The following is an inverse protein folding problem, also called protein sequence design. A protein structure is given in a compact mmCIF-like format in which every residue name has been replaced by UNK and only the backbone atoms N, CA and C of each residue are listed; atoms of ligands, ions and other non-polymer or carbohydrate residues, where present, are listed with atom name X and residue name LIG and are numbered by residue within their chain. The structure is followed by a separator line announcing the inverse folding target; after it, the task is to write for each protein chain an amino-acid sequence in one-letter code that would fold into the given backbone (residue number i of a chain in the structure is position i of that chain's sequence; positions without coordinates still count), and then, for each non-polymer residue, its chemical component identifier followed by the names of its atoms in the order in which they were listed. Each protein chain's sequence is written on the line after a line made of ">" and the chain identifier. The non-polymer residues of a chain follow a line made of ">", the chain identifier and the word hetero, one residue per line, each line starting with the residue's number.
data_IF_611459691619
#
_entry.id   IF_611459691619
#
_cell.length_a   1.000
_cell.length_b   1.000
_cell.length_c   1.000
_cell.angle_alpha   90.00
_cell.angle_beta   90.00
_cell.angle_gamma   90.00
#
_symmetry.space_group_name_H-M   'P 1'
#
loop_
_entity.id
_entity.type
_entity.pdbx_description
1 polymer ?
#
# COMPACT_ATOMS: atom_id res chain seq x y z
N UNK A 1 1.29 2.25 -21.40
CA UNK A 1 0.14 2.51 -20.62
C UNK A 1 0.42 1.98 -19.42
N UNK A 2 1.27 1.03 -18.86
CA UNK A 2 2.16 1.38 -16.95
C UNK A 2 2.80 2.43 -17.54
N UNK A 3 3.74 2.84 -17.96
CA UNK A 3 4.88 3.85 -18.05
C UNK A 3 4.33 4.94 -18.24
N UNK A 4 3.10 5.30 -19.28
CA UNK A 4 2.35 6.30 -18.98
C UNK A 4 1.76 6.96 -17.90
N UNK A 5 1.22 5.68 -17.42
CA UNK A 5 -0.02 5.81 -16.09
C UNK A 5 1.43 6.06 -14.53
N UNK A 6 1.90 5.70 -14.54
CA UNK A 6 3.35 5.89 -13.77
C UNK A 6 4.24 7.53 -13.94
N UNK A 7 4.40 7.79 -15.32
CA UNK A 7 4.88 9.28 -15.77
C UNK A 7 3.52 10.12 -15.31
N UNK A 8 2.83 10.24 -15.83
CA UNK A 8 1.28 10.63 -15.23
C UNK A 8 1.51 11.06 -13.90
N UNK A 9 1.54 9.61 -12.41
CA UNK A 9 1.89 10.25 -11.51
C UNK A 9 3.25 10.73 -10.80
N UNK A 10 4.25 11.15 -11.94
CA UNK A 10 5.36 11.90 -11.38
C UNK A 10 5.18 12.91 -11.69
N UNK A 11 4.26 13.21 -13.01
CA UNK A 11 4.01 14.51 -13.04
C UNK A 11 3.00 15.46 -12.66
N UNK A 12 2.51 14.39 -11.93
CA UNK A 12 1.21 15.52 -10.87
C UNK A 12 1.19 15.20 -9.89
N UNK A 13 2.10 14.31 -9.48
CA UNK A 13 1.83 13.87 -7.33
C UNK A 13 3.12 13.63 -7.38
N UNK A 14 4.66 14.25 -7.56
CA UNK A 14 5.62 13.82 -7.69
C UNK A 14 6.10 12.88 -6.41
N UNK A 15 5.66 13.72 -5.11
CA UNK A 15 6.51 13.45 -3.89
C UNK A 15 5.21 12.45 -3.66
N UNK A 16 4.47 12.09 -3.42
CA UNK A 16 3.22 10.79 -3.17
C UNK A 16 3.89 9.97 -3.98
N UNK A 17 3.94 9.79 -5.50
CA UNK A 17 4.56 9.21 -6.13
C UNK A 17 5.49 8.42 -5.89
N UNK A 18 6.51 8.97 -5.43
CA UNK A 18 8.08 8.39 -5.31
C UNK A 18 8.05 8.04 -3.50
N UNK A 19 7.09 8.33 -3.24
CA UNK A 19 7.49 7.77 -1.91
C UNK A 19 6.07 6.56 -1.47
N UNK A 20 5.45 6.27 -2.40
CA UNK A 20 4.63 4.99 -2.39
C UNK A 20 5.05 4.22 -3.35
N UNK A 21 5.23 4.38 -4.69
CA UNK A 21 6.20 3.35 -5.26
C UNK A 21 7.37 3.05 -4.91
N UNK A 22 7.92 3.80 -4.21
CA UNK A 22 9.72 2.73 -3.37
C UNK A 22 8.89 1.47 -2.53
N UNK A 23 7.87 1.37 -2.29
CA UNK A 23 7.53 0.24 -1.57
C UNK A 23 6.42 -0.57 -2.59
N UNK A 24 6.98 -0.67 -4.28
CA UNK A 24 6.62 -1.37 -4.74
C UNK A 24 7.88 -2.38 -5.55
N UNK A 25 7.71 -3.47 -5.32
CA UNK A 25 8.69 -4.07 -6.33
C UNK A 25 8.54 -4.66 -7.27
N UNK A 26 7.24 -5.56 -7.44
CA UNK A 26 6.87 -6.12 -9.27
C UNK A 26 5.31 -5.23 -9.10
N UNK A 27 5.16 -5.31 -10.18
CA UNK A 27 3.56 -5.16 -10.95
C UNK A 27 3.39 -6.21 -11.68
N UNK A 28 2.45 -7.17 -11.09
CA UNK A 28 1.63 -8.23 -12.01
C UNK A 28 0.59 -7.87 -12.86
N UNK A 29 0.75 -8.74 -14.10
CA UNK A 29 -0.55 -8.49 -14.58
C UNK A 29 -1.30 -9.50 -14.99
N UNK A 30 -2.72 -9.61 -14.46
CA UNK A 30 -3.62 -10.48 -14.75
C UNK A 30 -4.34 -10.69 -15.94
N UNK A 31 -4.86 -11.76 -16.23
CA UNK A 31 -5.87 -11.63 -17.03
C UNK A 31 -7.04 -11.21 -17.08
N UNK A 32 -7.57 -10.99 -15.98
CA UNK A 32 -9.02 -10.13 -15.30
C UNK A 32 -10.24 -10.90 -15.67
N UNK A 33 -9.79 -12.78 -15.84
CA UNK A 33 -10.65 -13.42 -16.23
C UNK A 33 -11.16 -14.78 -15.20
N UNK A 34 -11.61 -15.45 -14.84
CA UNK A 34 -12.27 -16.47 -13.53
C UNK A 34 -11.64 -16.01 -12.58
N UNK A 35 -10.33 -16.61 -11.62
CA UNK A 35 -10.49 -16.39 -10.34
C UNK A 35 -10.19 -14.70 -10.05
N UNK A 36 -9.52 -13.59 -11.45
CA UNK A 36 -9.44 -12.86 -11.15
C UNK A 36 -10.69 -11.68 -11.84
N UNK A 37 -12.25 -12.15 -12.16
CA UNK A 37 -12.67 -11.51 -12.65
C UNK A 37 -13.54 -10.52 -11.53
N UNK A 38 -14.07 -9.60 -12.07
CA UNK A 38 -14.44 -8.32 -11.31
C UNK A 38 -13.21 -7.33 -10.58
N UNK A 39 -12.38 -8.23 -11.10
CA UNK A 39 -10.99 -7.30 -9.83
C UNK A 39 -9.98 -6.24 -11.01
N UNK A 40 -9.69 -5.06 -10.68
CA UNK A 40 -9.30 -4.17 -11.05
C UNK A 40 -7.98 -4.26 -10.77
N UNK A 41 -7.19 -3.76 -9.57
CA UNK A 41 -6.13 -4.59 -9.00
C UNK A 41 -6.42 -5.17 -7.81
N UNK A 42 -5.19 -5.51 -7.18
CA UNK A 42 -5.28 -6.71 -5.61
C UNK A 42 -3.62 -6.51 -5.35
N UNK A 43 -3.54 -6.29 -3.86
CA UNK A 43 -2.39 -6.74 -3.82
C UNK A 43 -2.80 -7.66 -2.54
N UNK A 44 -2.02 -7.74 -1.59
CA UNK A 44 -2.11 -8.90 -0.29
C UNK A 44 -1.42 -8.38 1.05
N UNK A 45 -1.67 -8.28 2.01
CA UNK A 45 -0.90 -8.07 3.29
C UNK A 45 0.18 -8.92 3.33
N UNK A 46 0.10 -10.19 3.05
CA UNK A 46 1.31 -11.49 3.21
C UNK A 46 2.81 -11.03 2.07
N UNK A 47 2.09 -10.68 0.63
CA UNK A 47 2.83 -10.50 -0.47
C UNK A 47 3.19 -9.14 -0.34
N UNK A 48 4.51 -8.66 0.35
CA UNK A 48 5.07 -7.46 0.28
C UNK A 48 5.33 -6.95 -0.92
N UNK A 49 5.37 -5.88 -1.22
CA UNK A 49 6.22 -5.46 -2.29
C UNK A 49 5.27 -5.61 -3.99
N UNK A 50 4.42 -6.25 -4.07
CA UNK A 50 3.99 -7.00 -5.10
C UNK A 50 2.36 -6.66 -5.39
N UNK A 51 2.10 -6.21 -6.42
CA UNK A 51 0.76 -6.20 -6.73
C UNK A 51 0.27 -6.43 -7.71
N UNK A 52 -1.04 -6.75 -8.34
CA UNK A 52 -1.35 -7.14 -9.56
C UNK A 52 -2.76 -5.90 -10.13
N UNK A 53 -2.10 -5.85 -11.32
CA UNK A 53 -3.03 -5.06 -12.32
C UNK A 53 -3.94 -5.97 -13.09
N UNK A 54 -5.08 -5.61 -13.21
CA UNK A 54 -6.14 -6.01 -14.13
C UNK A 54 -5.55 -5.85 -15.67
N UNK A 55 -5.27 -6.29 -17.17
CA UNK A 55 -4.76 -6.25 -18.04
C UNK A 55 -6.26 -5.44 -18.87
N UNK A 56 -7.45 -5.74 -18.70
CA UNK A 56 -8.52 -4.37 -19.21
C UNK A 56 -8.26 -3.29 -18.62
N UNK A 57 -7.61 -2.80 -17.67
CA UNK A 57 -7.23 -1.60 -16.84
C UNK A 57 -6.18 -0.48 -17.57
N UNK A 58 -5.37 -1.56 -18.64
CA UNK A 58 -4.19 -1.02 -19.29
C UNK A 58 -4.57 -0.29 -20.52
N UNK A 59 -5.71 0.35 -20.52
CA UNK A 59 -6.20 0.93 -21.84
C UNK A 59 -6.43 2.33 -21.60
N UNK A 60 -6.58 2.49 -20.21
CA UNK A 60 -6.35 4.33 -20.05
C UNK A 60 -5.33 4.73 -19.21
N UNK A 61 -4.36 5.44 -19.54
CA UNK A 61 -3.26 5.73 -18.21
C UNK A 61 -3.84 6.34 -17.19
N UNK A 62 -4.94 7.10 -17.30
CA UNK A 62 -5.39 7.50 -15.66
C UNK A 62 -5.64 6.67 -14.83
N UNK A 63 -6.75 5.34 -15.57
CA UNK A 63 -7.01 4.45 -14.96
C UNK A 63 -6.06 3.79 -13.98
N UNK A 64 -4.78 3.23 -15.07
CA UNK A 64 -3.72 2.69 -14.60
C UNK A 64 -2.78 3.59 -13.56
N UNK A 65 -2.54 5.03 -13.92
CA UNK A 65 -2.26 5.88 -12.85
C UNK A 65 -2.71 5.48 -11.67
N UNK A 66 -4.29 6.05 -11.40
CA UNK A 66 -5.27 5.63 -10.20
C UNK A 66 -5.15 4.22 -9.66
N UNK A 67 -4.64 3.01 -9.89
CA UNK A 67 -4.40 1.90 -9.49
C UNK A 67 -3.23 1.68 -9.17
N UNK A 68 -2.15 2.37 -9.83
CA UNK A 68 -0.82 2.51 -9.29
C UNK A 68 -0.66 2.64 -8.29
N UNK A 69 -1.25 4.19 -8.00
CA UNK A 69 -1.00 4.60 -6.95
C UNK A 69 -1.59 4.09 -5.72
N UNK A 70 -2.86 3.65 -5.92
CA UNK A 70 -4.02 2.66 -5.04
C UNK A 70 -3.33 1.70 -4.31
N UNK A 71 -2.49 0.87 -4.94
CA UNK A 71 -2.05 -0.44 -4.51
C UNK A 71 -0.54 -0.35 -3.90
N UNK A 72 0.50 0.71 -4.58
CA UNK A 72 1.58 1.36 -4.09
C UNK A 72 0.88 1.69 -2.28
N UNK A 73 0.43 2.88 -2.38
CA UNK A 73 -0.29 3.02 -1.15
C UNK A 73 -0.46 1.71 -0.01
N UNK A 74 -1.01 0.55 -0.56
CA UNK A 74 -1.31 -0.53 0.14
C UNK A 74 -0.46 -0.55 0.40
N UNK A 75 0.70 -1.15 -0.32
CA UNK A 75 1.81 -1.68 0.38
C UNK A 75 2.83 -1.16 1.04
N UNK A 76 2.62 0.22 0.97
CA UNK A 76 3.52 1.33 1.52
C UNK A 76 2.98 1.33 3.60
N UNK A 77 1.51 0.99 3.60
CA UNK A 77 0.97 1.00 4.63
C UNK A 77 0.56 -0.24 5.13
N UNK A 78 0.78 -1.58 4.44
CA UNK A 78 1.89 -2.68 4.37
C UNK A 78 2.52 -2.68 5.51
N UNK A 79 4.04 -2.28 4.84
CA UNK A 79 5.36 -2.61 5.51
C UNK A 79 4.97 -1.47 6.51
N UNK A 80 4.16 -0.47 6.81
CA UNK A 80 4.25 0.23 8.06
C UNK A 80 2.92 -0.43 9.36
N UNK A 81 2.64 -1.52 9.25
CA UNK A 81 2.11 -2.34 9.87
C UNK A 81 2.84 -3.54 10.63
N UNK A 82 3.93 -3.92 9.74
CA UNK A 82 4.78 -5.02 9.56
C UNK A 82 5.57 -4.41 10.08
N UNK A 83 6.16 -3.40 10.35
CA UNK A 83 7.30 -3.16 10.84
C UNK A 83 6.96 -2.08 12.14
N UNK A 84 5.51 -1.98 12.41
CA UNK A 84 4.64 -1.80 14.08
C UNK A 84 5.02 -3.17 14.95
N UNK A 85 4.19 -3.75 13.87
CA UNK A 85 4.14 -5.50 14.66
C UNK A 85 5.49 -6.10 14.85
N UNK A 86 6.49 -5.96 14.67
CA UNK A 86 7.48 -6.08 15.24
C UNK A 86 8.67 -5.46 16.13
N UNK A 87 8.00 -3.75 16.02
CA UNK A 87 8.67 -3.22 17.12
C UNK A 87 8.03 -3.33 18.42
N UNK A 88 6.66 -3.61 18.00
CA UNK A 88 5.72 -4.01 19.26
C UNK A 88 6.07 -5.43 20.12
N UNK A 89 6.16 -6.39 18.83
CA UNK A 89 7.22 -7.23 19.86
C UNK A 89 8.65 -7.54 20.48
N UNK A 90 9.08 -7.18 19.87
CA UNK A 90 10.61 -6.50 20.02
C UNK A 90 11.05 -6.03 21.73
N UNK A 91 9.67 -4.83 22.10
CA UNK A 91 9.07 -4.49 23.20
C UNK A 91 7.92 -5.26 24.21
N UNK A 92 7.64 -6.13 23.63
CA UNK A 92 6.86 -6.99 24.54
C UNK A 92 8.25 -7.97 25.76
N UNK A 93 9.10 -8.11 24.60
CA UNK A 93 10.47 -8.41 25.94
C UNK A 93 11.12 -7.51 26.74
N UNK A 94 10.72 -6.58 26.13
CA UNK A 94 11.44 -4.83 27.41
C UNK A 94 10.42 -5.06 28.77
N UNK A 95 10.59 -5.09 29.76
CA UNK A 95 9.43 -4.79 30.44
C UNK A 95 9.28 -3.37 31.37
N UNK A 96 9.99 -2.61 30.86
CA UNK A 96 9.70 -1.21 30.92
C UNK A 96 9.76 -0.37 29.98
N UNK A 97 9.11 -0.69 28.87
CA UNK A 97 8.58 0.04 27.52
C UNK A 97 7.59 0.65 27.93
N UNK A 98 7.29 2.35 27.77
CA UNK A 98 6.06 3.04 27.77
C UNK A 98 5.06 2.48 27.20
N UNK A 99 3.42 2.59 27.33
CA UNK A 99 2.46 1.88 26.63
C UNK A 99 2.35 2.48 25.58
N UNK A 100 2.42 3.60 25.33
CA UNK A 100 2.62 4.57 24.56
C UNK A 100 3.09 4.21 23.19
N UNK A 101 4.61 3.96 23.10
CA UNK A 101 4.90 3.12 22.23
C UNK A 101 4.61 2.10 21.47
N UNK A 102 3.55 1.79 22.23
CA UNK A 102 2.77 0.82 21.03
C UNK A 102 1.49 1.26 20.44
N UNK A 103 1.30 2.64 20.79
CA UNK A 103 0.01 3.39 19.58
C UNK A 103 0.49 3.32 18.19
N UNK A 104 0.07 3.64 17.36
CA UNK A 104 0.04 4.57 16.05
C UNK A 104 -0.39 5.83 16.29
N UNK A 105 0.13 6.81 16.53
CA UNK A 105 -0.93 7.88 16.08
C UNK A 105 -0.42 8.62 14.87
N UNK A 106 -1.66 9.25 14.23
CA UNK A 106 -1.67 10.29 13.06
C UNK A 106 -2.90 11.22 13.27
N UNK A 107 -2.48 12.69 12.59
CA UNK A 107 -3.87 13.73 12.90
C UNK A 107 -4.99 13.13 12.24
N UNK A 108 -5.09 12.27 11.48
CA UNK A 108 -6.18 11.48 10.76
C UNK A 108 -6.73 10.44 12.04
N UNK A 109 -5.93 9.55 12.63
CA UNK A 109 -6.44 8.44 14.09
C UNK A 109 -6.79 9.44 14.92
N UNK A 110 -8.76 9.22 14.38
CA UNK A 110 -9.92 9.32 15.69
C UNK A 110 -9.82 8.96 16.89
N UNK A 111 -9.57 9.19 18.27
CA UNK A 111 -9.32 7.96 19.17
C UNK A 111 -10.54 7.23 18.90
N UNK A 112 -10.04 5.90 19.02
CA UNK A 112 -11.14 4.92 19.33
C UNK A 112 -12.15 5.41 20.59
N UNK A 113 -13.36 4.60 20.59
CA UNK A 113 -14.56 4.65 21.64
C UNK A 113 -14.40 4.83 22.96
N UNK A 114 -13.21 4.30 22.99
CA UNK A 114 -12.46 4.07 24.27
C UNK A 114 -11.48 4.48 25.09
N UNK A 115 -10.85 5.29 24.20
CA UNK A 115 -10.08 6.28 24.24
C UNK A 115 -8.67 5.72 24.48
N UNK A 116 -8.37 4.74 23.92
CA UNK A 116 -7.11 3.92 23.76
C UNK A 116 -6.46 3.75 22.19
#
# INVERSE_FOLDING_TARGET
>A
MLRQGSQLLHERLPLTTRGALSHTHLVGVTSGTDAWAGKSSTSQFTVVGIFFLNRKLLRNPWWVAEHLLHEALHQKLYDFCHAHSRLVRDLDDSPNAPADVRRVVSLWNAPGLNGN
#
